data_IF_613034034473
#
_entry.id   IF_613034034473
#
_cell.length_a   1.000
_cell.length_b   1.000
_cell.length_c   1.000
_cell.angle_alpha   90.00
_cell.angle_beta   90.00
_cell.angle_gamma   90.00
#
_symmetry.space_group_name_H-M   'P 1'
#
loop_
_entity.id
_entity.type
_entity.pdbx_description
1 polymer ?
#
# COMPACT_ATOMS: atom_id res chain seq x y z
N UNK A 1 -20.01 4.34 -9.23
CA UNK A 1 -19.57 3.62 -8.38
C UNK A 1 -18.54 2.18 -8.29
N UNK A 2 -19.36 1.39 -8.97
CA UNK A 2 -19.14 0.02 -8.29
C UNK A 2 -17.69 -0.89 -9.14
N UNK A 3 -17.29 -0.13 -9.64
CA UNK A 3 -15.82 -0.63 -10.43
C UNK A 3 -14.78 -0.05 -10.01
N UNK A 4 -14.74 1.21 -9.18
CA UNK A 4 -13.50 2.32 -8.69
C UNK A 4 -13.02 1.37 -7.81
N UNK A 5 -13.18 0.57 -6.77
CA UNK A 5 -12.94 -0.15 -6.12
C UNK A 5 -11.64 -0.67 -6.36
N UNK A 6 -12.36 -1.93 -7.14
CA UNK A 6 -11.15 -2.81 -7.77
C UNK A 6 -10.10 -2.09 -9.23
N UNK A 7 -10.54 -1.10 -9.45
CA UNK A 7 -9.40 -0.28 -10.08
C UNK A 7 -8.13 -0.03 -9.50
N UNK A 8 -8.49 0.61 -7.96
CA UNK A 8 -7.94 1.37 -7.35
C UNK A 8 -6.80 -0.05 -6.53
N UNK A 9 -7.29 -0.89 -6.36
CA UNK A 9 -6.42 -2.34 -5.87
C UNK A 9 -5.69 -2.63 -7.00
N UNK A 10 -5.73 -2.58 -8.30
CA UNK A 10 -4.68 -2.94 -9.40
C UNK A 10 -3.93 -2.20 -9.77
N UNK A 11 -4.52 -0.71 -9.56
CA UNK A 11 -3.75 0.60 -9.68
C UNK A 11 -2.34 0.19 -8.74
N UNK A 12 -2.88 0.38 -7.45
CA UNK A 12 -1.79 -0.12 -6.42
C UNK A 12 -0.92 -0.82 -6.42
N UNK A 13 -1.51 -2.06 -6.42
CA UNK A 13 -0.81 -2.99 -7.08
C UNK A 13 0.14 -3.21 -8.01
N UNK A 14 -0.39 -2.44 -8.65
CA UNK A 14 0.67 -2.16 -10.39
C UNK A 14 1.77 -1.18 -9.63
N UNK A 15 1.85 0.20 -9.27
CA UNK A 15 1.98 1.02 -8.57
C UNK A 15 3.75 0.22 -7.63
N UNK A 16 3.12 -0.47 -7.13
CA UNK A 16 4.01 -1.44 -6.23
C UNK A 16 4.65 -2.44 -6.35
N UNK A 17 4.43 -2.99 -7.56
CA UNK A 17 4.94 -3.92 -8.78
C UNK A 17 5.77 -3.25 -9.02
N UNK A 18 5.79 -2.11 -10.01
CA UNK A 18 6.69 -0.92 -10.65
C UNK A 18 7.84 -0.42 -9.95
N UNK A 19 7.35 0.23 -8.56
CA UNK A 19 8.41 0.98 -7.35
C UNK A 19 9.54 -0.62 -7.22
N UNK A 20 9.08 -1.67 -6.73
CA UNK A 20 10.19 -2.77 -6.87
C UNK A 20 10.22 -3.50 -7.73
N UNK A 21 10.64 -3.36 -8.93
CA UNK A 21 11.20 -3.48 -10.21
C UNK A 21 11.65 -2.20 -10.27
N UNK A 22 11.77 -1.01 -10.49
CA UNK A 22 12.57 -0.34 -10.77
C UNK A 22 13.34 0.41 -9.51
N UNK A 23 13.36 0.30 -8.39
CA UNK A 23 14.15 1.20 -7.39
C UNK A 23 15.25 -0.33 -6.90
N UNK A 24 16.16 -0.52 -6.53
CA UNK A 24 16.47 -1.38 -5.93
C UNK A 24 16.40 -1.54 -4.34
N UNK A 25 16.96 -2.33 -3.74
CA UNK A 25 16.64 -1.91 -2.39
C UNK A 25 17.71 -1.42 -1.80
N UNK A 26 17.04 -0.94 -0.67
CA UNK A 26 16.07 -0.79 0.17
C UNK A 26 14.99 0.03 -0.63
N UNK A 27 15.25 0.78 -1.52
CA UNK A 27 14.35 1.85 -1.80
C UNK A 27 12.73 1.90 -2.47
N UNK A 28 12.89 0.43 -2.83
CA UNK A 28 11.49 -0.34 -2.81
C UNK A 28 10.86 -0.88 -1.98
N UNK A 29 10.82 -0.71 -1.40
CA UNK A 29 10.60 -1.56 0.00
C UNK A 29 10.00 0.14 0.78
N UNK A 30 10.75 0.78 0.98
CA UNK A 30 10.34 2.30 0.84
C UNK A 30 9.33 3.22 0.44
N UNK A 31 9.27 3.06 -0.42
CA UNK A 31 8.25 3.53 -1.63
C UNK A 31 7.13 2.35 -1.23
N UNK A 32 7.43 1.63 -1.38
CA UNK A 32 6.12 0.74 -1.07
C UNK A 32 5.34 0.54 0.10
N UNK A 33 6.01 1.00 1.31
CA UNK A 33 5.26 1.56 2.66
C UNK A 33 4.66 2.55 2.38
N UNK A 34 5.35 3.99 1.82
CA UNK A 34 4.54 5.13 2.07
C UNK A 34 3.67 4.60 0.84
N UNK A 35 3.44 4.16 -0.06
CA UNK A 35 3.19 4.51 -1.06
C UNK A 35 1.07 3.33 -0.59
N UNK A 36 1.48 1.94 0.60
CA UNK A 36 0.14 1.84 1.35
C UNK A 36 -0.33 2.68 2.33
N UNK A 37 0.62 3.12 3.20
CA UNK A 37 0.40 4.39 3.91
C UNK A 37 -0.40 5.41 3.63
N UNK A 38 -0.24 5.75 2.53
CA UNK A 38 -1.16 6.94 1.66
C UNK A 38 -2.94 6.36 1.10
N UNK A 39 -2.31 5.39 0.92
CA UNK A 39 -3.39 4.67 0.17
C UNK A 39 -4.40 4.52 1.47
N UNK A 40 -3.65 3.61 2.47
CA UNK A 40 -4.95 3.73 3.84
C UNK A 40 -5.41 4.70 4.32
N UNK A 41 -4.86 5.81 4.53
CA UNK A 41 -4.83 7.20 4.77
C UNK A 41 -6.06 7.69 4.20
N UNK A 42 -5.84 6.95 2.31
CA UNK A 42 -7.40 8.21 1.07
C UNK A 42 -7.90 7.08 1.67
N UNK A 43 -7.87 5.44 1.91
CA UNK A 43 -9.47 4.62 2.21
C UNK A 43 -10.07 5.43 3.29
N UNK A 44 -9.62 5.67 4.50
CA UNK A 44 -9.63 6.03 5.74
C UNK A 44 -10.69 7.54 5.66
N UNK A 45 -10.14 8.11 4.84
CA UNK A 45 -10.54 9.68 4.14
C UNK A 45 -11.60 9.29 3.49
N UNK A 46 -12.19 8.17 2.29
CA UNK A 46 -13.40 7.68 2.22
C UNK A 46 -14.50 7.83 2.64
N UNK A 47 -13.84 6.64 3.60
CA UNK A 47 -14.83 5.93 4.60
C UNK A 47 -15.97 7.15 5.25
N UNK A 48 -14.92 8.10 5.78
CA UNK A 48 -15.99 9.12 6.60
C UNK A 48 -16.80 9.99 5.75
N UNK A 49 -16.13 10.24 4.34
CA UNK A 49 -16.76 10.67 3.45
C UNK A 49 -18.28 10.26 2.97
N UNK A 50 -18.41 8.92 2.29
CA UNK A 50 -19.73 8.12 1.91
C UNK A 50 -20.40 7.14 3.57
N UNK A 51 -19.83 7.28 4.38
CA UNK A 51 -20.61 6.36 5.46
C UNK A 51 -20.75 4.67 5.52
N UNK A 52 -19.58 4.01 4.14
CA UNK A 52 -19.72 2.61 4.08
C UNK A 52 -18.20 2.36 4.31
N UNK A 53 -18.14 0.97 5.27
CA UNK A 53 -17.22 0.29 6.08
C UNK A 53 -16.40 -0.09 4.27
N UNK A 54 -15.23 0.13 4.10
CA UNK A 54 -14.54 -0.12 3.16
C UNK A 54 -13.09 -1.59 3.96
N UNK A 55 -13.79 -2.12 5.09
CA UNK A 55 -13.26 -2.28 6.25
C UNK A 55 -11.83 -3.34 5.23
N UNK A 56 -12.42 -4.72 4.56
CA UNK A 56 -11.31 -5.29 3.83
C UNK A 56 -9.74 -4.52 3.19
N UNK A 57 -10.17 -3.93 2.60
CA UNK A 57 -9.38 -2.60 1.58
C UNK A 57 -8.45 -1.85 2.49
N UNK A 58 -8.82 -1.54 3.89
CA UNK A 58 -7.85 -0.73 4.43
C UNK A 58 -7.03 -1.66 5.46
N UNK A 59 -7.36 -2.84 5.92
CA UNK A 59 -6.59 -3.96 6.42
C UNK A 59 -5.79 -4.98 5.67
N UNK A 60 -6.02 -4.70 4.18
CA UNK A 60 -5.00 -5.20 2.84
C UNK A 60 -4.10 -4.26 2.96
N UNK A 61 -4.28 -3.09 2.41
CA UNK A 61 -3.33 -1.89 2.76
C UNK A 61 -2.44 -1.75 3.93
N UNK A 62 -2.63 -1.88 5.12
CA UNK A 62 -2.03 -2.31 6.04
C UNK A 62 -1.26 -3.19 6.06
N UNK A 63 -1.89 -4.08 6.03
CA UNK A 63 -0.97 -5.37 5.96
C UNK A 63 0.30 -5.36 5.25
N UNK A 64 -0.11 -5.09 3.62
CA UNK A 64 0.48 -5.05 2.82
C UNK A 64 2.06 -3.86 3.02
N UNK A 65 1.49 -2.86 3.56
CA UNK A 65 2.75 -1.53 4.00
C UNK A 65 3.54 -2.31 5.60
N UNK A 66 2.74 -3.20 6.19
CA UNK A 66 3.84 -3.68 7.31
C UNK A 66 4.56 -4.95 7.01
N UNK A 67 4.43 -5.24 5.72
CA UNK A 67 5.15 -6.00 4.98
C UNK A 67 6.61 -5.80 4.19
N UNK A 68 5.89 -4.35 3.80
CA UNK A 68 7.17 -3.88 3.06
C UNK A 68 7.77 -3.34 3.84
N UNK A 69 7.58 -2.62 5.30
CA UNK A 69 8.38 -2.78 6.35
C UNK A 69 9.22 -2.92 7.21
N UNK A 70 8.44 -4.65 7.02
CA UNK A 70 9.44 -5.19 7.72
C UNK A 70 10.44 -6.37 7.09
N UNK A 71 10.29 -6.26 5.46
CA UNK A 71 11.46 -6.12 4.38
C UNK A 71 12.47 -5.03 4.39
N UNK A 72 11.85 -4.13 4.90
CA UNK A 72 12.91 -2.41 4.84
C UNK A 72 13.70 -3.05 5.87
N UNK A 73 13.21 -3.51 6.95
CA UNK A 73 13.98 -3.79 8.05
C UNK A 73 15.17 -4.74 8.42
N UNK A 74 14.80 -5.62 7.73
CA UNK A 74 15.36 -7.04 7.62
C UNK A 74 16.14 -6.52 6.46
N UNK A 75 16.19 -5.63 5.62
CA UNK A 75 17.70 -5.63 4.44
C UNK A 75 18.56 -4.59 5.65
N UNK A 76 17.86 -3.42 5.95
CA UNK A 76 18.87 -2.64 6.71
C UNK A 76 19.36 -3.33 8.21
N UNK A 77 18.95 -4.13 8.59
CA UNK A 77 19.80 -5.04 9.27
C UNK A 77 20.78 -6.19 9.37
N UNK A 78 20.60 -6.43 7.94
CA UNK A 78 21.11 -7.76 7.35
C UNK A 78 21.63 -6.93 5.68
N UNK A 79 22.36 -6.12 5.67
CA UNK A 79 22.81 -5.92 4.24
C UNK A 79 23.10 -6.23 3.24
#
# INVERSE_FOLDING_TARGET
MKNVWPALIVGAYLALVILTLLLPPPWGYAGGMVLMGVLAAWVFRMERATGRSAGPLKWFALALGVGAGVLLVRFLLNP
#
